data_IF_583374518474
#
_entry.id   IF_583374518474
#
_cell.length_a   1.000
_cell.length_b   1.000
_cell.length_c   1.000
_cell.angle_alpha   90.00
_cell.angle_beta   90.00
_cell.angle_gamma   90.00
#
_symmetry.space_group_name_H-M   'P 1'
#
loop_
_entity.id
_entity.type
_entity.pdbx_description
1 polymer ?
#
# COMPACT_ATOMS: atom_id res chain seq x y z
N UNK A 1 27.63 -5.08 42.95
CA UNK A 1 27.40 -4.84 44.19
C UNK A 1 27.19 -2.92 44.07
N UNK A 2 26.47 -2.46 43.69
CA UNK A 2 26.29 -1.04 43.46
C UNK A 2 24.56 -0.43 44.12
N UNK A 3 24.30 -0.13 44.84
CA UNK A 3 23.69 1.08 45.28
C UNK A 3 22.42 1.12 44.88
N UNK A 4 21.00 0.96 45.57
CA UNK A 4 20.25 1.57 45.68
C UNK A 4 19.95 3.51 45.32
N UNK A 5 18.77 3.87 44.48
CA UNK A 5 18.37 5.32 44.88
C UNK A 5 16.88 4.92 44.79
N UNK A 6 15.80 4.65 45.61
CA UNK A 6 14.31 5.63 45.80
C UNK A 6 14.69 7.04 45.57
N UNK A 7 13.70 7.31 44.73
CA UNK A 7 12.78 8.78 45.36
C UNK A 7 11.63 8.93 44.40
N UNK A 8 10.49 9.40 45.30
CA UNK A 8 9.27 9.84 45.56
C UNK A 8 8.25 10.05 44.29
N UNK A 9 7.12 9.45 44.40
CA UNK A 9 5.98 10.33 45.38
C UNK A 9 5.68 11.62 44.93
N UNK A 10 4.70 12.25 44.12
CA UNK A 10 4.09 13.20 44.46
C UNK A 10 2.42 12.84 43.35
N UNK A 11 1.13 12.80 44.69
CA UNK A 11 -0.02 13.90 44.94
C UNK A 11 -0.49 14.10 43.84
N UNK A 12 -1.65 13.46 44.34
CA UNK A 12 -3.26 13.89 44.09
C UNK A 12 -3.16 15.72 43.74
N UNK A 13 -3.88 15.79 42.60
CA UNK A 13 -5.24 16.69 42.74
C UNK A 13 -6.47 16.27 42.09
N UNK A 14 -7.39 16.96 42.59
CA UNK A 14 -8.89 16.56 42.16
C UNK A 14 -9.81 17.59 41.82
N UNK A 15 -11.30 17.71 40.89
CA UNK A 15 -11.94 18.50 41.30
C UNK A 15 -11.74 19.66 40.02
N UNK A 16 -13.10 19.29 38.80
CA UNK A 16 -13.40 20.90 38.55
C UNK A 16 -14.84 19.86 37.69
N UNK A 17 -15.88 19.65 38.17
CA UNK A 17 -17.66 19.50 37.72
C UNK A 17 -17.80 20.83 37.99
N UNK A 18 -18.27 20.98 35.80
CA UNK A 18 -19.16 22.01 36.03
C UNK A 18 -20.52 21.54 34.97
N UNK A 19 -21.28 21.53 35.61
CA UNK A 19 -22.70 21.37 34.82
C UNK A 19 -23.20 22.67 34.37
N UNK A 20 -23.55 22.81 33.42
CA UNK A 20 -23.88 24.34 32.34
C UNK A 20 -25.37 23.58 31.64
N UNK A 21 -26.43 23.69 32.69
CA UNK A 21 -27.92 23.35 31.95
C UNK A 21 -28.00 24.74 30.71
N UNK A 22 -27.86 23.95 29.62
CA UNK A 22 -28.58 25.51 28.60
C UNK A 22 -29.67 24.84 28.26
N UNK A 23 -31.00 25.72 28.19
CA UNK A 23 -32.33 25.80 27.69
C UNK A 23 -32.06 25.60 26.09
N UNK A 24 -32.21 24.78 25.51
CA UNK A 24 -32.42 24.77 23.94
C UNK A 24 -34.21 24.95 23.51
N UNK A 25 -33.96 26.22 23.13
CA UNK A 25 -35.07 26.46 22.37
C UNK A 25 -34.94 25.87 20.60
N UNK A 26 -36.33 24.99 20.84
CA UNK A 26 -36.48 24.58 19.19
C UNK A 26 -36.92 25.77 18.44
N UNK A 27 -36.39 26.25 17.48
CA UNK A 27 -37.00 26.46 16.38
C UNK A 27 -36.45 25.70 15.35
N UNK A 28 -37.40 24.93 14.91
CA UNK A 28 -37.39 24.20 13.36
C UNK A 28 -37.41 25.51 12.12
N UNK A 29 -36.05 25.21 11.45
CA UNK A 29 -36.64 25.95 10.02
C UNK A 29 -36.80 24.97 9.02
N UNK A 30 -37.84 24.47 7.97
CA UNK A 30 -38.16 24.35 7.46
C UNK A 30 -37.56 24.27 6.18
N UNK A 31 -36.25 23.30 6.26
CA UNK A 31 -35.22 23.30 5.34
C UNK A 31 -36.09 23.03 3.96
N UNK A 32 -35.81 23.71 2.73
CA UNK A 32 -36.32 23.08 1.25
C UNK A 32 -35.13 22.28 0.96
N UNK A 33 -34.77 20.68 1.16
CA UNK A 33 -33.82 19.71 0.52
C UNK A 33 -34.05 20.09 -1.23
N UNK A 34 -33.17 21.31 -1.36
CA UNK A 34 -32.29 20.61 -2.44
C UNK A 34 -32.12 20.06 -2.81
N UNK A 35 -32.37 18.71 -3.24
CA UNK A 35 -31.40 17.48 -3.31
C UNK A 35 -29.97 18.28 -4.37
N UNK A 36 -29.26 18.38 -3.72
CA UNK A 36 -27.98 18.70 -4.78
C UNK A 36 -27.73 17.11 -5.04
N UNK A 37 -27.60 16.72 -6.16
CA UNK A 37 -27.19 15.78 -7.24
C UNK A 37 -25.12 15.82 -6.62
N UNK A 38 -25.23 14.96 -5.91
CA UNK A 38 -23.62 14.80 -5.14
C UNK A 38 -23.25 14.18 -6.82
N UNK A 39 -22.63 15.04 -7.34
CA UNK A 39 -21.46 14.52 -8.60
C UNK A 39 -20.62 13.71 -7.62
N UNK A 40 -21.43 12.34 -7.66
CA UNK A 40 -20.03 11.05 -7.07
C UNK A 40 -18.56 11.44 -7.14
N UNK A 41 -17.83 12.24 -6.38
CA UNK A 41 -16.81 12.84 -6.21
C UNK A 41 -15.83 11.69 -7.06
N UNK A 42 -15.37 11.60 -8.36
CA UNK A 42 -14.70 10.79 -8.90
C UNK A 42 -13.18 10.17 -7.43
N UNK A 43 -13.48 8.97 -7.63
CA UNK A 43 -12.64 8.64 -6.22
C UNK A 43 -10.98 8.81 -6.72
N UNK A 44 -10.77 9.09 -5.58
CA UNK A 44 -9.20 9.75 -5.61
C UNK A 44 -8.50 8.86 -4.88
N UNK A 45 -8.93 7.73 -4.10
CA UNK A 45 -8.45 6.83 -3.77
C UNK A 45 -9.11 5.34 -3.86
N UNK A 46 -8.29 4.27 -3.48
CA UNK A 46 -8.80 2.89 -3.95
C UNK A 46 -7.96 2.50 -1.67
N UNK A 47 -9.21 1.44 -1.94
CA UNK A 47 -9.20 1.25 -0.89
C UNK A 47 -9.58 -0.23 -0.87
N UNK A 48 -8.76 -1.52 -1.55
CA UNK A 48 -8.96 -2.88 -1.61
C UNK A 48 -8.86 -3.43 -0.53
N UNK A 49 -9.47 -4.46 -0.63
CA UNK A 49 -9.25 -5.65 0.89
C UNK A 49 -8.81 -6.94 0.09
N UNK A 50 -7.63 -8.02 -0.01
CA UNK A 50 -8.10 -8.82 -0.55
C UNK A 50 -8.32 -9.86 0.39
N UNK A 51 -9.14 -11.01 0.03
CA UNK A 51 -9.83 -11.97 1.39
C UNK A 51 -9.29 -13.18 0.16
N UNK A 52 -8.80 -13.23 -0.94
CA UNK A 52 -8.12 -14.56 -1.30
C UNK A 52 -7.10 -15.63 -0.84
N UNK A 53 -6.61 -14.85 -0.10
CA UNK A 53 -5.32 -16.03 0.37
C UNK A 53 -4.60 -16.57 -0.42
N UNK A 54 -3.90 -16.03 -1.64
CA UNK A 54 -3.46 -17.27 -2.97
C UNK A 54 -2.36 -17.37 -3.12
N UNK A 55 -1.79 -16.59 -2.06
CA UNK A 55 -0.13 -16.98 -2.22
C UNK A 55 0.18 -18.09 -2.35
N UNK A 56 1.37 -18.24 -3.83
CA UNK A 56 1.65 -19.18 -4.54
C UNK A 56 3.37 -19.04 -4.42
N UNK A 57 4.02 -20.03 -4.36
CA UNK A 57 5.70 -20.45 -4.73
C UNK A 57 5.98 -21.14 -5.54
N UNK A 58 7.09 -21.41 -5.66
CA UNK A 58 8.18 -21.99 -6.40
C UNK A 58 9.52 -21.94 -5.89
N UNK A 59 10.55 -22.96 -6.67
CA UNK A 59 11.34 -23.07 -6.26
C UNK A 59 12.58 -22.00 -7.23
N UNK A 60 13.27 -21.03 -6.71
CA UNK A 60 13.64 -20.23 -7.60
C UNK A 60 14.63 -21.06 -8.79
N UNK A 61 15.32 -21.99 -8.44
CA UNK A 61 16.07 -23.04 -8.98
C UNK A 61 15.79 -23.96 -10.11
N UNK A 62 14.29 -24.06 -9.90
CA UNK A 62 13.54 -24.55 -10.96
C UNK A 62 12.36 -24.36 -11.92
N UNK A 63 11.68 -24.35 -12.51
CA UNK A 63 11.29 -23.49 -13.90
C UNK A 63 9.49 -24.07 -13.18
N UNK A 64 9.56 -24.55 -11.95
CA UNK A 64 8.03 -24.86 -11.80
C UNK A 64 6.77 -24.16 -11.28
N UNK A 65 6.00 -24.54 -12.15
CA UNK A 65 4.86 -23.65 -12.36
C UNK A 65 4.52 -23.10 -10.32
N UNK A 66 4.20 -22.06 -10.44
CA UNK A 66 4.28 -21.52 -9.11
C UNK A 66 2.57 -21.74 -8.52
N UNK A 67 2.58 -22.90 -7.61
CA UNK A 67 1.76 -23.35 -6.50
C UNK A 67 1.17 -23.01 -5.66
N UNK A 68 -0.27 -23.06 -5.14
CA UNK A 68 -0.71 -22.17 -4.44
C UNK A 68 -0.14 -22.70 -3.15
N UNK A 69 0.38 -21.59 -1.66
CA UNK A 69 0.67 -22.19 -0.71
C UNK A 69 0.00 -20.82 0.18
N UNK A 70 -0.99 -22.14 0.98
CA UNK A 70 -1.89 -20.88 2.28
C UNK A 70 -0.96 -20.89 3.20
N UNK A 71 0.00 -21.35 3.33
CA UNK A 71 0.47 -21.65 4.88
C UNK A 71 1.66 -19.99 4.95
N UNK A 72 2.34 -19.89 3.72
CA UNK A 72 2.94 -18.50 3.82
C UNK A 72 2.13 -17.51 4.13
N UNK A 73 1.87 -16.84 5.20
CA UNK A 73 1.38 -15.73 5.81
C UNK A 73 2.51 -13.86 5.30
N UNK A 74 3.25 -13.99 5.07
CA UNK A 74 4.29 -13.16 4.92
C UNK A 74 4.15 -12.50 3.75
N UNK A 75 3.97 -13.19 2.25
CA UNK A 75 3.95 -12.57 1.14
C UNK A 75 2.12 -12.09 0.68
N UNK A 76 1.36 -12.68 1.99
CA UNK A 76 0.07 -12.58 1.86
C UNK A 76 -0.53 -11.22 1.91
N UNK A 77 -0.83 -10.49 0.83
CA UNK A 77 -1.76 -9.11 0.64
C UNK A 77 -2.84 -9.48 1.53
N UNK A 78 -3.64 -8.44 2.51
CA UNK A 78 -4.55 -8.25 2.84
C UNK A 78 -5.19 -6.92 2.70
N UNK A 79 -4.59 -5.89 2.01
CA UNK A 79 -4.79 -4.52 1.65
C UNK A 79 -4.03 -3.73 0.71
N UNK A 80 -4.81 -3.47 -0.45
CA UNK A 80 -3.56 -2.37 -0.90
C UNK A 80 -4.76 -1.11 -1.08
N UNK A 81 -3.82 0.32 -0.77
CA UNK A 81 -4.46 1.27 -1.06
C UNK A 81 -3.87 2.21 -1.54
N UNK A 82 -4.63 3.05 -2.88
CA UNK A 82 -3.69 4.22 -3.36
C UNK A 82 -4.51 5.06 -3.01
N UNK A 83 -3.78 6.60 -3.53
CA UNK A 83 -4.38 7.96 -3.12
C UNK A 83 -3.15 8.70 -4.74
N UNK A 84 -3.85 9.48 -5.47
CA UNK A 84 -3.63 10.51 -6.43
C UNK A 84 -3.90 11.67 -6.22
N UNK A 85 -2.84 12.07 -6.77
CA UNK A 85 -2.61 13.72 -6.85
C UNK A 85 -1.80 14.22 -6.98
N UNK A 86 -0.69 15.12 -6.48
CA UNK A 86 0.87 15.74 -7.01
C UNK A 86 1.62 14.71 -6.49
N UNK A 87 1.20 13.59 -5.60
CA UNK A 87 1.91 11.83 -5.76
C UNK A 87 1.21 11.42 -6.02
N UNK A 88 1.11 10.04 -6.52
CA UNK A 88 0.87 8.83 -6.41
C UNK A 88 0.96 8.20 -4.89
N UNK A 89 0.38 7.64 -4.27
CA UNK A 89 0.85 6.98 -2.58
C UNK A 89 0.11 5.31 -2.74
N UNK A 90 0.92 4.11 -3.08
CA UNK A 90 0.70 2.86 -3.21
C UNK A 90 1.23 2.63 -1.90
N UNK A 91 0.24 1.53 -1.33
CA UNK A 91 0.13 0.96 0.30
C UNK A 91 0.17 -0.55 0.10
N UNK A 92 0.76 -1.21 0.42
CA UNK A 92 0.53 -3.01 0.11
C UNK A 92 0.40 -3.14 1.91
N UNK A 93 -0.07 -3.86 2.32
CA UNK A 93 -0.56 -4.14 3.55
C UNK A 93 -0.52 -5.92 3.51
N UNK A 94 0.28 -6.03 4.40
CA UNK A 94 0.56 -8.05 4.33
C UNK A 94 0.30 -8.06 5.25
N UNK A 95 -0.22 -9.46 5.70
CA UNK A 95 -0.95 -10.31 7.07
C UNK A 95 0.51 -10.74 8.11
N UNK A 96 1.58 -10.59 7.95
CA UNK A 96 2.71 -10.29 8.23
C UNK A 96 3.74 -9.82 8.07
N UNK A 97 4.56 -9.35 9.00
CA UNK A 97 6.01 -8.27 8.88
C UNK A 97 6.43 -9.03 7.58
N UNK A 98 6.86 -8.56 6.59
CA UNK A 98 8.16 -8.98 5.49
C UNK A 98 9.27 -9.29 6.15
N UNK A 99 10.11 -9.80 6.00
CA UNK A 99 11.47 -9.77 6.32
C UNK A 99 11.86 -8.73 5.98
N UNK A 100 13.30 -8.14 6.80
CA UNK A 100 14.03 -7.16 6.28
C UNK A 100 14.93 -7.16 5.21
N UNK A 101 15.56 -8.23 5.10
CA UNK A 101 16.04 -8.83 3.65
C UNK A 101 15.33 -9.84 2.60
N UNK A 102 15.24 -10.15 1.77
CA UNK A 102 14.99 -11.10 0.94
C UNK A 102 13.41 -10.66 0.73
N UNK A 103 12.70 -9.49 -0.20
CA UNK A 103 11.64 -9.13 0.30
C UNK A 103 11.44 -8.22 -1.26
N UNK A 104 10.42 -8.10 -1.95
CA UNK A 104 9.91 -7.45 -2.79
C UNK A 104 8.58 -6.36 -3.06
N UNK A 105 8.26 -5.56 -3.43
CA UNK A 105 7.28 -4.88 -3.75
C UNK A 105 7.11 -4.25 -5.40
N UNK A 106 6.69 -4.91 -6.15
CA UNK A 106 6.31 -4.35 -7.57
C UNK A 106 5.31 -3.79 -7.77
N UNK A 107 4.78 -2.66 -7.77
CA UNK A 107 3.67 -2.35 -8.44
C UNK A 107 3.83 -1.56 -9.85
N UNK A 108 2.57 -1.98 -10.78
CA UNK A 108 2.38 -1.34 -11.91
C UNK A 108 1.44 -0.49 -12.20
N UNK A 109 1.58 0.55 -12.78
CA UNK A 109 0.82 1.28 -13.07
C UNK A 109 0.48 1.63 -14.48
N UNK A 110 -0.99 1.81 -15.25
CA UNK A 110 -1.66 2.31 -15.86
C UNK A 110 -1.72 4.02 -15.95
N UNK A 111 -1.13 4.54 -16.86
CA UNK A 111 -1.66 5.97 -17.04
C UNK A 111 -2.67 6.45 -18.27
N UNK A 112 -3.32 6.85 -18.08
CA UNK A 112 -4.55 8.10 -18.79
C UNK A 112 -3.45 8.94 -19.79
N UNK A 113 -3.79 8.49 -20.88
CA UNK A 113 -3.17 9.43 -22.65
C UNK A 113 -1.90 8.90 -22.40
N UNK A 114 -1.37 7.90 -22.00
CA UNK A 114 0.17 7.46 -22.11
C UNK A 114 0.17 5.79 -22.95
N UNK A 115 0.47 5.63 -23.83
CA UNK A 115 0.61 4.21 -24.43
C UNK A 115 1.35 3.06 -23.16
N UNK A 116 2.71 3.95 -22.69
CA UNK A 116 3.07 3.22 -21.38
C UNK A 116 2.37 3.02 -20.14
N UNK A 117 2.98 1.91 -19.89
CA UNK A 117 2.61 1.56 -18.35
C UNK A 117 3.68 1.43 -17.55
N UNK A 118 3.98 1.50 -16.77
CA UNK A 118 4.85 1.81 -15.60
C UNK A 118 5.27 0.52 -14.65
N UNK A 119 6.41 0.10 -14.44
CA UNK A 119 6.30 -0.58 -12.85
C UNK A 119 7.63 0.14 -12.03
N UNK A 120 7.42 0.25 -10.63
CA UNK A 120 8.04 0.80 -9.71
C UNK A 120 8.73 -1.02 -8.68
N UNK A 121 9.75 -1.03 -9.18
CA UNK A 121 10.18 -2.30 -8.48
C UNK A 121 11.39 -2.15 -7.23
N UNK A 122 10.59 -2.11 -5.78
CA UNK A 122 11.59 -2.44 -4.44
C UNK A 122 12.00 -3.53 -4.63
N UNK A 123 13.10 -4.27 -4.62
CA UNK A 123 13.82 -5.40 -3.98
C UNK A 123 14.57 -5.23 -3.26
N UNK A 124 14.38 -6.50 -2.36
CA UNK A 124 15.84 -6.19 -0.96
C UNK A 124 16.34 -7.43 -0.69
N UNK A 125 17.57 -7.55 -1.45
CA UNK A 125 18.62 -8.84 -0.54
C UNK A 125 18.02 -10.30 -1.19
N UNK A 126 17.39 -9.63 -2.47
CA UNK A 126 17.35 -11.49 -3.41
C UNK A 126 18.55 -11.88 -3.76
N UNK A 127 18.77 -12.81 -3.92
CA UNK A 127 19.63 -13.84 -4.15
C UNK A 127 20.42 -13.13 -5.63
N UNK A 128 21.53 -12.90 -5.72
CA UNK A 128 22.10 -12.23 -7.29
C UNK A 128 21.10 -10.48 -7.49
N UNK A 129 20.86 -10.11 -6.74
CA UNK A 129 20.25 -8.98 -6.67
C UNK A 129 20.43 -7.92 -5.70
N UNK A 130 21.09 -6.72 -6.12
CA UNK A 130 21.42 -5.67 -4.73
C UNK A 130 19.76 -4.90 -4.27
N UNK A 131 20.03 -3.97 -3.08
CA UNK A 131 18.53 -3.35 -3.21
C UNK A 131 18.15 -2.39 -4.23
N UNK A 132 16.96 -2.87 -4.47
CA UNK A 132 16.28 -1.84 -6.25
C UNK A 132 15.28 -1.40 -5.42
N UNK A 133 15.39 0.09 -5.84
CA UNK A 133 14.18 1.18 -6.26
C UNK A 133 14.14 1.85 -7.39
N UNK A 134 13.43 1.12 -8.46
CA UNK A 134 13.34 1.54 -9.67
C UNK A 134 11.82 2.27 -9.95
N UNK A 135 11.83 3.26 -10.72
CA UNK A 135 10.64 3.19 -11.83
C UNK A 135 11.27 2.88 -13.32
N UNK A 136 10.44 2.17 -13.73
CA UNK A 136 10.53 2.01 -15.27
C UNK A 136 9.57 1.63 -16.09
N UNK A 137 9.34 2.08 -17.49
CA UNK A 137 8.07 1.81 -18.20
C UNK A 137 7.80 -0.15 -18.45
N UNK A 138 6.99 -0.22 -19.40
CA UNK A 138 6.53 -1.37 -19.78
C UNK A 138 7.74 -2.10 -20.14
N UNK A 139 8.70 -1.78 -21.45
CA UNK A 139 9.82 -2.28 -22.16
C UNK A 139 10.82 -2.17 -20.74
N UNK A 140 10.66 -2.55 -19.53
CA UNK A 140 11.78 -2.26 -18.32
C UNK A 140 12.82 -1.11 -18.73
N UNK A 141 12.71 -0.15 -19.50
CA UNK A 141 13.74 0.87 -19.34
C UNK A 141 13.61 1.88 -18.33
N UNK A 142 14.91 2.27 -17.65
CA UNK A 142 14.86 2.94 -16.68
C UNK A 142 14.25 4.71 -16.33
N UNK A 143 13.36 4.89 -15.84
CA UNK A 143 12.70 6.12 -16.04
C UNK A 143 13.35 7.19 -14.17
N UNK A 144 14.46 8.18 -14.25
CA UNK A 144 14.69 8.68 -13.88
C UNK A 144 13.88 9.40 -12.86
N UNK A 145 14.11 9.23 -11.41
CA UNK A 145 12.20 9.85 -10.98
C UNK A 145 13.03 10.34 -9.76
N UNK A 146 13.20 11.68 -9.57
CA UNK A 146 13.90 12.55 -8.54
C UNK A 146 12.43 12.80 -7.41
N UNK A 147 12.81 12.15 -6.03
CA UNK A 147 11.73 11.90 -5.31
C UNK A 147 10.73 10.67 -5.24
N UNK A 148 11.45 9.18 -5.73
CA UNK A 148 10.46 8.33 -5.54
C UNK A 148 10.76 7.53 -4.17
N UNK A 149 10.23 7.09 -3.40
CA UNK A 149 10.51 6.52 -2.01
C UNK A 149 9.61 5.84 -1.92
N UNK A 150 10.66 4.66 -0.88
CA UNK A 150 10.10 3.68 -0.06
C UNK A 150 9.79 3.71 1.42
N UNK A 151 8.69 3.62 2.21
CA UNK A 151 8.65 3.69 3.55
C UNK A 151 7.85 2.34 3.78
N UNK A 152 8.80 1.86 5.35
CA UNK A 152 8.44 0.46 5.30
C UNK A 152 8.05 0.80 6.60
N UNK A 153 6.74 0.11 7.15
CA UNK A 153 6.67 0.29 8.79
C UNK A 153 6.19 -1.00 9.01
N UNK A 154 7.05 -1.36 9.16
CA UNK A 154 7.56 -2.96 9.95
C UNK A 154 6.11 -3.67 11.01
N UNK A 155 5.81 -2.67 11.99
CA UNK A 155 5.20 -2.99 13.13
C UNK A 155 3.04 -2.78 12.83
N UNK A 156 3.39 -2.48 11.57
CA UNK A 156 2.12 -2.57 10.51
C UNK A 156 1.99 -3.19 9.52
N UNK A 157 3.10 -4.06 9.15
CA UNK A 157 3.28 -4.93 8.15
C UNK A 157 2.93 -4.12 6.97
N UNK A 158 3.40 -3.29 6.87
CA UNK A 158 3.02 -1.99 5.33
C UNK A 158 4.01 -1.69 4.76
N UNK A 159 4.12 -1.68 3.47
CA UNK A 159 5.27 -0.88 2.48
C UNK A 159 4.12 0.07 1.85
N UNK A 160 4.62 1.32 1.64
CA UNK A 160 4.62 2.40 1.11
C UNK A 160 5.22 3.28 0.02
N UNK A 161 4.94 2.92 -1.26
CA UNK A 161 5.66 3.59 -2.25
C UNK A 161 5.12 4.98 -2.86
N UNK A 162 5.85 5.79 -2.83
CA UNK A 162 5.61 7.17 -3.24
C UNK A 162 6.06 7.85 -4.29
N UNK A 163 5.34 7.77 -5.73
CA UNK A 163 6.10 8.55 -6.87
C UNK A 163 5.26 9.62 -7.34
N UNK A 164 6.20 10.73 -7.33
CA UNK A 164 5.87 12.26 -7.37
C UNK A 164 4.85 12.18 -9.12
N UNK A 165 4.01 12.67 -9.44
CA UNK A 165 3.01 12.41 -10.52
C UNK A 165 3.79 12.53 -11.88
N UNK A 166 4.63 13.84 -11.55
CA UNK A 166 5.77 14.55 -12.77
C UNK A 166 6.58 12.97 -13.49
N UNK A 167 6.89 12.23 -12.46
CA UNK A 167 7.78 10.73 -13.27
C UNK A 167 7.30 10.24 -13.90
N UNK A 168 5.62 10.29 -13.93
CA UNK A 168 4.72 9.63 -14.86
C UNK A 168 4.12 10.19 -15.77
N UNK A 169 4.56 11.32 -16.23
CA UNK A 169 3.77 11.98 -16.97
C UNK A 169 2.44 12.95 -16.66
N UNK A 170 2.13 13.11 -15.70
CA UNK A 170 1.09 13.84 -15.19
C UNK A 170 -0.19 13.46 -15.32
N UNK A 171 -0.75 11.93 -15.64
CA UNK A 171 -1.90 11.74 -16.26
C UNK A 171 -3.08 12.16 -15.05
N UNK A 172 -4.19 12.38 -16.35
CA UNK A 172 -5.47 12.78 -15.18
C UNK A 172 -6.05 11.87 -14.53
N UNK A 173 -5.55 10.18 -15.14
CA UNK A 173 -6.32 9.18 -14.43
C UNK A 173 -4.93 8.00 -14.36
N UNK A 174 -4.92 7.13 -12.89
CA UNK A 174 -4.20 6.29 -12.77
C UNK A 174 -4.61 4.87 -12.78
N UNK A 175 -4.13 3.41 -13.01
CA UNK A 175 -4.66 2.59 -12.45
C UNK A 175 -3.37 1.87 -11.44
N UNK A 176 -3.48 1.28 -10.71
CA UNK A 176 -2.65 0.52 -9.89
C UNK A 176 -2.85 -1.32 -9.58
N UNK A 177 -1.59 -1.68 -10.15
CA UNK A 177 -1.13 -3.40 -9.32
C UNK A 177 -0.87 -3.38 -8.17
N UNK A 178 -0.38 -4.12 -7.37
CA UNK A 178 0.80 -4.25 -6.38
C UNK A 178 1.07 -5.96 -6.22
N UNK A 179 2.43 -6.51 -6.69
CA UNK A 179 2.65 -7.93 -5.52
C UNK A 179 3.31 -7.64 -4.52
N UNK A 180 3.72 -8.52 -4.16
CA UNK A 180 4.55 -8.66 -3.27
C UNK A 180 5.39 -9.76 -3.22
N UNK A 181 6.82 -9.69 -2.91
CA UNK A 181 7.46 -11.13 -2.86
C UNK A 181 8.25 -11.26 -2.02
N UNK A 182 8.52 -12.50 -1.55
CA UNK A 182 9.72 -12.82 -0.37
C UNK A 182 10.04 -14.10 -0.69
N UNK A 183 11.38 -14.05 -0.63
CA UNK A 183 12.50 -15.15 -0.68
C UNK A 183 12.61 -15.96 0.80
N UNK A 184 12.58 -17.29 0.85
CA UNK A 184 12.93 -18.18 1.94
C UNK A 184 13.41 -19.16 1.47
N UNK A 185 14.93 -19.19 1.47
CA UNK A 185 15.81 -20.18 0.91
C UNK A 185 15.99 -20.19 -0.60
N UNK A 186 15.73 -21.37 -0.90
CA UNK A 186 15.74 -21.86 -2.15
C UNK A 186 14.10 -21.24 -2.89
N UNK A 187 12.76 -20.83 -1.79
CA UNK A 187 11.89 -20.49 -2.33
C UNK A 187 11.17 -19.04 -2.75
N UNK A 188 10.66 -18.91 -3.70
CA UNK A 188 10.17 -17.38 -4.07
C UNK A 188 8.47 -17.77 -3.56
N UNK A 189 7.74 -16.86 -2.72
CA UNK A 189 6.35 -16.42 -2.38
C UNK A 189 6.29 -15.19 -2.95
N UNK A 190 5.03 -15.23 -3.93
CA UNK A 190 4.30 -14.36 -4.20
C UNK A 190 2.55 -14.06 -4.18
N UNK A 191 2.39 -12.71 -4.69
CA UNK A 191 0.94 -12.82 -4.12
C UNK A 191 0.54 -11.16 -4.70
N UNK A 192 -0.63 -11.14 -5.45
CA UNK A 192 -1.37 -9.92 -6.19
C UNK A 192 -2.16 -9.59 -5.10
N UNK A 193 -2.43 -8.37 -5.18
CA UNK A 193 -3.23 -7.96 -4.34
C UNK A 193 -4.57 -8.00 -5.00
N UNK A 194 -4.73 -7.99 -6.51
CA UNK A 194 -6.51 -7.82 -7.40
C UNK A 194 -6.60 -9.67 -8.26
N UNK A 195 -5.54 -9.97 -8.01
CA UNK A 195 -5.71 -11.22 -8.89
C UNK A 195 -5.78 -13.02 -8.21
N UNK A 196 -6.69 -13.54 -8.87
CA UNK A 196 -6.46 -14.70 -8.67
C UNK A 196 -5.85 -15.38 -10.14
N UNK A 197 -5.40 -14.95 -11.28
CA UNK A 197 -5.02 -15.44 -12.41
C UNK A 197 -3.84 -16.68 -12.40
N UNK A 198 -3.56 -17.46 -13.18
CA UNK A 198 -3.39 -18.81 -12.81
C UNK A 198 -1.60 -18.98 -13.10
N UNK A 199 -0.96 -17.44 -13.69
CA UNK A 199 0.49 -17.47 -14.06
C UNK A 199 1.17 -17.11 -12.96
N UNK A 200 0.71 -15.33 -11.90
CA UNK A 200 1.71 -15.66 -10.76
C UNK A 200 2.03 -14.18 -11.83
N UNK A 201 2.70 -13.93 -12.67
CA UNK A 201 3.03 -13.06 -13.91
C UNK A 201 2.30 -11.79 -13.67
N UNK A 202 1.21 -12.09 -14.16
CA UNK A 202 0.26 -10.82 -14.23
C UNK A 202 -0.33 -10.29 -13.38
N UNK A 203 0.11 -8.63 -12.96
CA UNK A 203 -0.49 -8.18 -11.99
C UNK A 203 -1.82 -7.20 -12.50
N UNK A 204 -2.79 -7.77 -11.58
CA UNK A 204 -4.10 -7.31 -11.99
C UNK A 204 -4.14 -5.68 -11.26
N UNK A 205 -4.93 -4.69 -12.49
CA UNK A 205 -5.44 -3.09 -12.24
C UNK A 205 -6.36 -2.98 -11.59
N UNK A 206 -6.26 -1.99 -10.44
CA UNK A 206 -7.69 -1.23 -10.08
C UNK A 206 -8.33 -0.61 -10.97
N UNK A 207 -9.56 0.03 -10.48
CA UNK A 207 -10.25 0.62 -10.98
C UNK A 207 -9.38 2.33 -11.40
N UNK A 208 -9.52 3.03 -12.06
CA UNK A 208 -9.03 4.45 -12.25
C UNK A 208 -8.85 4.92 -11.14
N UNK A 209 -8.11 5.81 -10.70
CA UNK A 209 -8.40 6.66 -9.94
C UNK A 209 -7.98 8.36 -10.88
N UNK A 210 -8.91 9.49 -10.48
CA UNK A 210 -8.22 10.92 -10.61
C UNK A 210 -7.94 11.65 -9.94
N UNK A 211 -6.75 12.18 -11.11
CA UNK A 211 -6.01 13.31 -10.23
C UNK A 211 -6.70 14.26 -8.82
N UNK A 212 -6.22 14.77 -8.06
CA UNK A 212 -7.18 15.96 -7.65
C UNK A 212 -6.20 17.04 -6.69
#
# INVERSE_FOLDING_TARGET
MVNHARLRTALIAPVAAFAAMGAMTLVSPVHATTAESSVASATTRINHKDSLRDVRGASVESSDSLKRVRTNKTADITKLTATYGRKLVITSTTRRTMPKDQMGVVARLATSGSDYDYQVDYVRGFIGQGNVLQLSTNEYEPVTCAGLKVKRANAKHRVKIIVPARCIGEPTRVRVGAVTLVQKGDRLFIDDAFDNTSDGYTIALSRWLKRR
#
